data_IF_466259047164
#
_entry.id   IF_466259047164
#
_cell.length_a   1.000
_cell.length_b   1.000
_cell.length_c   1.000
_cell.angle_alpha   90.00
_cell.angle_beta   90.00
_cell.angle_gamma   90.00
#
_symmetry.space_group_name_H-M   'P 1'
#
loop_
_entity.id
_entity.type
_entity.pdbx_description
1 polymer ?
#
# COMPACT_ATOMS: atom_id res chain seq x y z
N UNK A 1 -1.97 11.02 -3.07
CA UNK A 1 -1.68 10.83 -1.65
C UNK A 1 -0.08 10.80 -1.12
N UNK A 2 0.28 10.61 0.06
CA UNK A 2 1.51 11.14 0.45
C UNK A 2 1.97 9.19 1.16
N UNK A 3 3.52 9.22 0.57
CA UNK A 3 3.88 7.97 1.29
C UNK A 3 3.47 7.26 2.43
N UNK A 4 3.27 8.25 3.47
CA UNK A 4 2.73 7.67 4.79
C UNK A 4 1.45 7.30 4.80
N UNK A 5 0.62 8.12 4.41
CA UNK A 5 -0.84 7.38 4.32
C UNK A 5 -1.12 6.66 3.35
N UNK A 6 -0.54 5.99 2.22
CA UNK A 6 0.11 4.79 1.62
C UNK A 6 0.32 3.67 2.41
N UNK A 7 1.41 3.96 3.62
CA UNK A 7 2.01 3.00 4.27
C UNK A 7 0.75 2.39 5.40
N UNK A 8 -0.13 3.70 5.80
CA UNK A 8 -1.22 3.29 6.85
C UNK A 8 -2.50 2.72 6.03
N UNK A 9 -2.49 2.90 4.86
CA UNK A 9 -3.97 2.54 4.08
C UNK A 9 -3.82 1.06 3.84
N UNK A 10 -2.93 0.48 3.21
CA UNK A 10 -2.08 -0.84 3.40
C UNK A 10 -1.83 -1.91 4.11
N UNK A 11 -1.23 -0.73 5.58
CA UNK A 11 -1.01 -1.56 6.63
C UNK A 11 0.78 -2.59 6.30
N UNK A 12 1.46 -1.56 5.54
CA UNK A 12 3.13 -1.80 4.96
C UNK A 12 4.00 -1.91 5.98
N UNK A 13 4.98 -2.28 6.14
CA UNK A 13 5.71 -2.30 7.20
C UNK A 13 6.87 -1.25 6.79
N UNK A 14 6.96 -0.10 8.08
CA UNK A 14 7.99 1.20 7.36
C UNK A 14 8.67 0.74 7.01
N UNK A 15 10.14 -0.04 7.51
CA UNK A 15 11.23 -0.06 7.40
C UNK A 15 11.67 -0.76 5.61
N UNK A 16 10.28 -1.57 5.76
CA UNK A 16 10.48 -2.71 4.67
C UNK A 16 9.89 -2.24 3.59
N UNK A 17 8.52 -1.37 3.60
CA UNK A 17 8.48 0.02 2.32
C UNK A 17 8.87 0.78 1.95
N UNK A 18 9.81 1.45 2.94
CA UNK A 18 10.50 2.39 3.07
C UNK A 18 11.85 2.29 2.36
N UNK A 19 12.77 0.67 2.69
CA UNK A 19 13.76 0.13 2.14
C UNK A 19 13.59 -0.16 0.84
N UNK A 20 12.61 -0.73 0.31
CA UNK A 20 12.15 -1.59 -0.74
C UNK A 20 12.44 0.16 -1.87
N UNK A 21 11.81 1.00 -1.44
CA UNK A 21 11.79 2.42 -2.00
C UNK A 21 12.84 3.08 -2.41
N UNK A 22 13.73 3.29 -1.63
CA UNK A 22 15.15 3.50 -1.65
C UNK A 22 15.90 2.66 -2.60
N UNK A 23 15.95 1.18 -2.22
CA UNK A 23 16.61 -0.05 -3.10
C UNK A 23 16.26 -0.08 -4.14
N UNK A 24 15.39 0.36 -4.64
CA UNK A 24 15.22 0.16 -6.27
C UNK A 24 14.80 1.86 -7.03
N UNK A 25 15.07 2.98 -6.14
CA UNK A 25 15.76 4.17 -6.57
C UNK A 25 14.66 4.84 -6.64
N UNK A 26 13.41 4.63 -6.16
CA UNK A 26 11.78 4.77 -6.30
C UNK A 26 11.64 6.29 -5.61
N UNK A 27 12.70 6.31 -4.50
CA UNK A 27 12.94 7.58 -3.82
C UNK A 27 14.17 7.62 -3.18
N UNK A 28 14.66 8.87 -2.72
CA UNK A 28 16.22 9.20 -2.47
C UNK A 28 16.09 10.09 -1.25
N UNK A 29 17.06 9.73 -0.01
CA UNK A 29 16.88 10.64 1.04
C UNK A 29 17.46 11.55 1.22
N UNK A 30 17.11 12.97 0.87
CA UNK A 30 17.92 14.05 1.21
C UNK A 30 17.94 14.84 2.54
N UNK A 31 18.42 16.07 2.85
CA UNK A 31 18.97 16.39 4.12
C UNK A 31 17.48 17.06 4.53
N UNK A 32 16.72 17.14 3.55
CA UNK A 32 14.73 18.33 3.79
C UNK A 32 14.12 16.57 3.77
N UNK A 33 14.20 16.07 3.92
CA UNK A 33 13.44 14.69 3.85
C UNK A 33 13.51 13.97 2.71
N UNK A 34 12.24 13.25 1.63
CA UNK A 34 12.52 12.15 0.84
C UNK A 34 12.01 13.17 -0.45
N UNK A 35 12.82 12.97 -1.76
CA UNK A 35 12.76 12.96 -2.88
C UNK A 35 12.49 12.32 -4.21
N UNK A 36 11.82 12.55 -4.58
CA UNK A 36 11.86 11.34 -6.14
C UNK A 36 12.70 10.81 -6.76
N UNK A 37 13.35 9.96 -6.75
CA UNK A 37 14.07 8.96 -7.43
C UNK A 37 14.61 8.79 -8.56
N UNK A 38 15.36 8.09 -9.58
CA UNK A 38 15.69 8.07 -11.21
C UNK A 38 14.30 7.09 -11.34
N UNK A 39 14.09 6.32 -10.66
CA UNK A 39 13.03 5.51 -11.09
C UNK A 39 12.16 5.68 -10.74
N UNK A 40 11.73 7.14 -9.96
CA UNK A 40 9.87 7.14 -9.82
C UNK A 40 9.07 6.96 -10.75
N UNK A 41 8.36 6.27 -9.83
CA UNK A 41 6.69 5.84 -10.94
C UNK A 41 6.27 7.33 -11.42
N UNK A 42 5.38 7.33 -12.82
CA UNK A 42 4.35 7.99 -13.37
C UNK A 42 3.41 8.34 -12.26
N UNK A 43 3.56 9.83 -12.33
CA UNK A 43 2.70 10.67 -11.30
C UNK A 43 2.99 10.40 -9.76
N UNK A 44 4.38 10.47 -9.56
CA UNK A 44 5.39 10.92 -8.32
C UNK A 44 6.01 11.90 -8.24
N UNK A 45 5.40 12.75 -7.17
CA UNK A 45 6.18 14.01 -7.14
C UNK A 45 6.71 14.74 -5.74
N UNK A 46 7.88 15.53 -6.14
CA UNK A 46 8.24 16.02 -4.43
C UNK A 46 7.42 16.92 -4.52
N UNK A 47 6.68 17.29 -2.79
CA UNK A 47 6.09 18.50 -2.42
C UNK A 47 7.19 18.66 -1.54
N UNK A 48 7.47 20.07 -1.54
CA UNK A 48 8.45 21.13 -0.27
C UNK A 48 7.22 22.08 0.16
N UNK A 49 7.42 21.80 1.46
CA UNK A 49 7.00 22.67 2.70
C UNK A 49 7.71 23.06 3.21
N UNK A 50 7.75 25.05 3.36
CA UNK A 50 8.47 26.11 3.90
C UNK A 50 7.75 26.25 5.15
N UNK A 51 8.55 26.73 6.36
CA UNK A 51 7.84 26.98 7.22
C UNK A 51 8.51 28.19 8.46
N UNK A 52 8.06 29.33 9.13
CA UNK A 52 9.10 29.86 9.94
C UNK A 52 8.55 28.85 11.30
N UNK A 53 9.77 28.89 11.65
CA UNK A 53 9.60 28.52 13.15
C UNK A 53 9.72 29.56 14.39
N UNK A 54 9.65 29.63 15.84
CA UNK A 54 8.86 30.38 16.67
C UNK A 54 10.81 31.21 16.80
N UNK A 55 11.38 30.83 16.59
CA UNK A 55 13.17 31.58 16.84
C UNK A 55 12.87 32.29 15.27
N UNK A 56 12.11 31.91 14.18
CA UNK A 56 12.43 33.02 13.03
C UNK A 56 13.43 32.18 11.79
N UNK A 57 13.60 30.73 12.17
CA UNK A 57 14.65 30.18 11.22
C UNK A 57 13.61 29.25 10.26
N UNK A 58 14.04 29.42 8.83
CA UNK A 58 13.07 28.58 7.84
C UNK A 58 13.29 27.59 7.59
N UNK A 59 12.58 26.37 8.25
CA UNK A 59 12.36 24.60 7.71
C UNK A 59 12.39 24.83 6.74
N UNK A 60 12.74 24.35 5.68
CA UNK A 60 12.47 23.22 4.24
C UNK A 60 12.33 21.53 4.73
N UNK A 61 11.12 21.45 4.43
CA UNK A 61 10.75 20.00 4.59
C UNK A 61 10.30 19.44 3.37
N UNK A 62 10.89 17.77 2.76
CA UNK A 62 10.36 17.78 1.58
C UNK A 62 9.86 16.25 1.79
N UNK A 63 8.50 15.98 0.82
CA UNK A 63 7.77 14.31 0.99
C UNK A 63 7.71 14.13 -0.28
N UNK A 64 7.38 12.95 -0.34
CA UNK A 64 6.87 12.17 -2.01
C UNK A 64 5.26 11.94 -1.59
N UNK A 65 5.02 12.43 -3.01
CA UNK A 65 3.51 12.36 -3.01
C UNK A 65 3.27 11.18 -3.97
N UNK A 66 1.96 10.81 -4.12
CA UNK A 66 1.56 9.83 -5.73
C UNK A 66 0.49 10.05 -6.18
N UNK A 67 0.05 10.40 -7.36
CA UNK A 67 -1.06 10.25 -7.98
C UNK A 67 -2.29 9.47 -7.32
N UNK A 68 -3.44 9.24 -7.06
CA UNK A 68 -4.83 7.97 -6.45
C UNK A 68 -4.72 6.38 -7.73
N UNK A 69 -4.80 6.96 -8.55
CA UNK A 69 -4.92 6.07 -9.87
C UNK A 69 -3.41 5.60 -9.98
N UNK A 70 -2.81 5.53 -9.34
CA UNK A 70 -1.05 4.72 -9.77
C UNK A 70 -0.85 3.97 -8.38
N UNK A 71 -1.52 4.13 -7.25
CA UNK A 71 -1.37 3.43 -6.16
C UNK A 71 -1.20 2.21 -6.29
N UNK A 72 -2.46 1.65 -6.98
CA UNK A 72 -2.48 0.19 -7.54
C UNK A 72 -1.37 -0.44 -7.78
N UNK A 73 -0.60 0.09 -8.18
CA UNK A 73 1.02 -0.27 -9.42
C UNK A 73 1.64 -0.28 -8.62
N UNK A 74 1.89 0.73 -7.61
CA UNK A 74 3.11 1.07 -7.06
C UNK A 74 2.97 -0.45 -5.76
N UNK A 75 1.63 -0.33 -5.52
CA UNK A 75 1.82 -1.32 -4.13
C UNK A 75 1.91 -3.18 -5.04
N UNK A 76 1.17 -3.44 -6.63
CA UNK A 76 1.81 -4.49 -7.08
C UNK A 76 2.85 -4.46 -7.63
N UNK A 77 3.89 -3.91 -7.59
CA UNK A 77 5.62 -3.94 -7.92
C UNK A 77 5.94 -4.38 -6.29
N UNK A 78 5.60 -3.91 -5.38
CA UNK A 78 5.85 -3.50 -4.55
C UNK A 78 5.78 -5.69 -3.50
N UNK A 79 4.34 -6.16 -4.28
CA UNK A 79 4.01 -7.23 -3.47
C UNK A 79 4.96 -8.26 -4.47
N UNK A 80 5.08 -7.82 -5.74
CA UNK A 80 6.11 -8.80 -6.70
C UNK A 80 7.18 -9.17 -6.53
N UNK A 81 7.83 -7.99 -5.62
CA UNK A 81 9.23 -8.00 -4.84
C UNK A 81 9.37 -9.06 -3.93
N UNK A 82 8.52 -9.68 -2.82
CA UNK A 82 8.50 -11.14 -2.23
C UNK A 82 8.80 -10.13 -0.79
N UNK A 83 9.18 -8.98 -0.76
CA UNK A 83 9.35 -8.47 0.78
C UNK A 83 8.39 -8.37 1.84
N UNK A 84 7.22 -8.25 1.38
CA UNK A 84 6.14 -8.58 2.15
C UNK A 84 5.93 -10.12 3.07
N UNK A 85 6.42 -11.20 2.34
CA UNK A 85 6.75 -12.27 3.05
C UNK A 85 8.02 -12.75 3.94
N UNK A 86 9.08 -11.76 3.69
CA UNK A 86 10.29 -11.89 4.50
C UNK A 86 10.33 -11.41 6.21
N UNK A 87 9.46 -10.06 6.37
CA UNK A 87 9.20 -9.56 7.40
C UNK A 87 8.05 -9.95 8.43
N UNK A 88 6.81 -10.67 7.70
CA UNK A 88 6.21 -11.67 8.63
C UNK A 88 6.46 -12.50 9.63
N UNK A 89 8.28 -13.28 9.32
CA UNK A 89 8.65 -14.06 10.06
C UNK A 89 9.43 -13.96 11.34
N UNK A 90 10.19 -11.95 11.19
CA UNK A 90 11.66 -12.28 11.74
C UNK A 90 10.97 -11.65 13.02
N UNK A 91 10.02 -11.87 13.46
CA UNK A 91 9.53 -11.97 15.17
C UNK A 91 9.44 -12.84 16.03
N UNK A 92 9.35 -13.85 15.26
CA UNK A 92 9.39 -15.09 16.14
C UNK A 92 10.96 -15.97 16.36
N UNK A 93 12.35 -15.67 16.51
CA UNK A 93 13.54 -16.01 16.39
C UNK A 93 13.18 -15.05 18.48
N UNK A 94 12.65 -15.39 19.64
CA UNK A 94 12.67 -15.74 20.84
C UNK A 94 11.47 -16.49 21.25
N UNK A 95 11.40 -17.86 21.87
CA UNK A 95 10.84 -18.74 22.68
C UNK A 95 9.16 -19.75 21.88
N UNK A 96 10.21 -20.73 22.23
CA UNK A 96 9.17 -22.01 22.27
C UNK A 96 8.10 -22.02 21.13
N UNK A 97 8.60 -23.51 20.56
CA UNK A 97 7.38 -24.24 20.06
C UNK A 97 6.28 -24.61 20.19
N UNK A 98 5.40 -24.09 19.61
CA UNK A 98 3.54 -24.62 19.87
C UNK A 98 3.08 -23.90 18.73
N UNK A 99 2.61 -25.36 17.64
CA UNK A 99 1.74 -25.38 16.86
C UNK A 99 1.24 -23.76 15.86
N UNK A 100 2.12 -24.23 14.52
CA UNK A 100 1.55 -23.06 13.43
C UNK A 100 1.09 -23.38 12.91
N UNK A 101 -0.14 -24.28 12.90
CA UNK A 101 -0.98 -24.49 12.14
C UNK A 101 -2.58 -23.89 12.20
N UNK A 102 -2.95 -23.17 12.74
CA UNK A 102 -4.58 -22.65 13.55
C UNK A 102 -4.41 -21.37 13.09
N UNK A 103 -3.38 -20.54 13.54
CA UNK A 103 -3.78 -19.11 12.88
C UNK A 103 -4.00 -18.64 11.42
N UNK A 104 -3.40 -19.78 10.41
CA UNK A 104 -3.42 -19.57 9.28
C UNK A 104 -4.74 -19.73 8.58
N UNK A 105 -5.49 -20.94 9.23
CA UNK A 105 -6.73 -20.97 9.52
C UNK A 105 -7.67 -19.74 9.41
N UNK A 106 -7.91 -19.29 10.67
CA UNK A 106 -8.72 -17.92 10.83
C UNK A 106 -8.07 -17.34 9.45
N UNK A 107 -7.03 -16.84 9.29
CA UNK A 107 -7.28 -15.72 8.28
C UNK A 107 -7.72 -16.24 6.62
N UNK A 108 -7.49 -17.67 6.63
CA UNK A 108 -8.27 -18.12 5.70
C UNK A 108 -9.88 -17.77 5.44
N UNK A 109 -10.13 -18.33 6.44
CA UNK A 109 -11.33 -18.47 6.65
C UNK A 109 -11.86 -17.33 6.35
N UNK A 110 -11.48 -15.87 7.17
CA UNK A 110 -11.78 -14.39 7.06
C UNK A 110 -12.05 -14.45 5.32
N UNK A 111 -10.91 -14.61 4.74
CA UNK A 111 -9.98 -14.10 3.16
C UNK A 111 -11.73 -15.07 2.39
N UNK A 112 -11.93 -16.46 2.70
CA UNK A 112 -13.46 -16.97 2.69
C UNK A 112 -14.52 -16.56 1.84
N UNK A 113 -14.91 -15.84 3.54
CA UNK A 113 -15.98 -15.04 3.89
C UNK A 113 -16.13 -13.71 2.85
N UNK A 114 -15.14 -13.07 2.90
CA UNK A 114 -14.66 -11.67 2.25
C UNK A 114 -15.03 -12.20 0.89
N UNK A 115 -14.39 -13.07 0.29
CA UNK A 115 -14.86 -13.57 -1.19
C UNK A 115 -16.20 -14.23 -1.38
N UNK A 116 -16.15 -14.64 -0.92
CA UNK A 116 -18.33 -15.42 -0.91
C UNK A 116 -18.91 -13.84 -1.18
N UNK A 117 -18.81 -12.87 0.16
CA UNK A 117 -19.65 -11.59 0.00
C UNK A 117 -19.37 -10.88 -1.40
N UNK A 118 -18.25 -11.03 -2.43
CA UNK A 118 -17.42 -10.08 -3.15
C UNK A 118 -18.83 -10.77 -4.77
N UNK A 119 -18.53 -12.60 -4.73
CA UNK A 119 -19.00 -13.21 -5.50
C UNK A 119 -20.82 -12.70 -5.29
N UNK A 120 -21.23 -13.09 -4.50
CA UNK A 120 -22.62 -12.92 -4.17
C UNK A 120 -23.00 -11.18 -5.22
N UNK A 121 -22.06 -10.19 -4.70
CA UNK A 121 -22.48 -8.93 -4.78
C UNK A 121 -22.50 -8.32 -6.48
N UNK A 122 -21.25 -9.81 -6.95
CA UNK A 122 -21.15 -9.39 -8.82
C UNK A 122 -21.98 -10.64 -9.02
N UNK A 123 -22.99 -11.64 -8.44
CA UNK A 123 -23.76 -11.99 -9.01
C UNK A 123 -25.39 -11.18 -9.15
N UNK A 124 -25.48 -10.40 -7.94
CA UNK A 124 -26.75 -9.66 -7.95
C UNK A 124 -26.39 -8.67 -8.85
N UNK A 125 -25.20 -7.51 -8.96
CA UNK A 125 -25.03 -6.92 -10.12
C UNK A 125 -24.72 -7.73 -11.27
N UNK A 126 -24.97 -8.48 -11.81
CA UNK A 126 -25.25 -8.95 -13.57
C UNK A 126 -26.41 -9.42 -13.33
N UNK A 127 -27.30 -9.78 -12.50
CA UNK A 127 -28.68 -10.58 -12.54
C UNK A 127 -29.35 -9.21 -12.75
N UNK A 128 -29.13 -7.75 -12.24
CA UNK A 128 -29.33 -6.44 -12.52
C UNK A 128 -29.60 -5.99 -13.42
N UNK A 129 -28.13 -5.63 -14.04
CA UNK A 129 -27.48 -5.69 -15.56
C UNK A 129 -28.64 -6.18 -16.71
N UNK A 130 -28.43 -7.66 -16.23
CA UNK A 130 -29.47 -8.94 -16.75
C UNK A 130 -30.46 -8.30 -17.42
N UNK A 131 -31.67 -8.01 -15.71
CA UNK A 131 -32.43 -7.42 -16.30
C UNK A 131 -33.21 -6.03 -16.57
N UNK A 132 -32.02 -5.37 -16.48
CA UNK A 132 -31.96 -3.68 -17.31
C UNK A 132 -31.98 -3.92 -18.41
N UNK A 133 -30.96 -4.85 -19.12
CA UNK A 133 -30.89 -4.99 -20.50
C UNK A 133 -32.10 -5.67 -21.31
N UNK A 134 -32.80 -6.47 -20.85
CA UNK A 134 -33.85 -6.91 -21.02
C UNK A 134 -35.06 -6.20 -21.06
N UNK A 135 -35.10 -5.00 -20.17
CA UNK A 135 -36.03 -3.79 -20.14
C UNK A 135 -36.05 -3.17 -21.33
N UNK A 136 -34.97 -2.70 -22.19
CA UNK A 136 -34.39 -1.89 -23.35
C UNK A 136 -34.25 -2.28 -24.40
N UNK A 137 -34.96 -4.20 -24.63
CA UNK A 137 -35.04 -4.68 -25.64
C UNK A 137 -36.62 -4.60 -25.89
N UNK A 138 -37.59 -4.35 -25.06
CA UNK A 138 -38.87 -4.74 -25.46
C UNK A 138 -39.73 -3.09 -26.17
#
# INVERSE_FOLDING_TARGET
MKLIEIKREYELNQNTFYGWLKENQIIVKEMTGYVIGPNALEGMETKTNRRVTEDGEVLITTQVVIDNQKIPQLIEQYEKSGLPRLFSSQSQKNGTKRNSNNESAEHLEKRIDILEKQVYIFTEQLSTFIKQSTREHE
#
